data_IF_340902387261
#
_entry.id   IF_340902387261
#
_cell.length_a   1.000
_cell.length_b   1.000
_cell.length_c   1.000
_cell.angle_alpha   90.00
_cell.angle_beta   90.00
_cell.angle_gamma   90.00
#
_symmetry.space_group_name_H-M   'P 1'
#
loop_
_entity.id
_entity.type
_entity.pdbx_description
1 polymer ?
#
# COMPACT_ATOMS: atom_id res chain seq x y z
N UNK A 1 16.57 -16.98 0.47
CA UNK A 1 15.67 -16.61 -1.01
C UNK A 1 15.20 -15.77 -0.52
N UNK A 2 14.32 -15.13 -1.47
CA UNK A 2 13.01 -14.71 -0.97
C UNK A 2 11.70 -15.50 -1.60
N UNK A 3 10.84 -16.02 -1.42
CA UNK A 3 9.81 -16.87 -1.51
C UNK A 3 8.22 -16.53 -1.24
N UNK A 4 8.11 -15.64 -1.02
CA UNK A 4 6.57 -14.83 -0.03
C UNK A 4 7.10 -13.75 0.71
N UNK A 5 6.02 -12.48 -0.15
CA UNK A 5 6.20 -11.30 -0.02
C UNK A 5 4.64 -10.86 0.78
N UNK A 6 4.42 -10.37 1.36
CA UNK A 6 3.45 -9.32 2.04
C UNK A 6 3.25 -8.11 1.32
N UNK A 7 2.22 -7.46 0.68
CA UNK A 7 2.15 -6.61 0.03
C UNK A 7 0.88 -5.66 0.21
N UNK A 8 1.05 -4.51 0.93
CA UNK A 8 0.32 -3.20 1.89
C UNK A 8 0.13 -2.16 1.13
N UNK A 9 -0.18 -0.98 1.31
CA UNK A 9 -0.39 0.33 0.96
C UNK A 9 -1.64 0.70 1.96
N UNK A 10 -1.42 2.44 1.18
CA UNK A 10 -2.63 2.95 1.94
C UNK A 10 -2.65 3.33 3.08
N UNK A 11 -2.46 3.48 3.71
CA UNK A 11 -2.50 3.43 5.30
C UNK A 11 -3.11 4.61 5.39
N UNK A 12 -2.56 5.34 4.82
CA UNK A 12 -3.37 6.97 5.46
C UNK A 12 -3.42 7.65 7.03
N UNK A 13 -2.48 6.81 7.99
CA UNK A 13 -2.73 7.12 9.19
C UNK A 13 -2.86 8.21 9.65
N UNK A 14 -4.09 8.78 9.89
CA UNK A 14 -4.73 9.74 10.87
C UNK A 14 -4.45 10.70 12.00
N UNK A 15 -4.67 11.56 12.28
CA UNK A 15 -4.73 11.89 13.92
C UNK A 15 -5.10 10.88 14.62
N UNK A 16 -4.42 11.02 16.42
CA UNK A 16 -4.34 10.48 17.44
C UNK A 16 -5.88 9.92 17.62
N UNK A 17 -6.94 10.36 17.40
CA UNK A 17 -8.26 9.87 17.93
C UNK A 17 -8.61 8.70 17.05
N UNK A 18 -8.02 7.63 15.63
CA UNK A 18 -8.55 7.13 14.97
C UNK A 18 -7.38 5.61 15.55
N UNK A 19 -6.23 6.41 16.34
CA UNK A 19 -5.17 5.31 16.43
C UNK A 19 -5.50 3.96 17.29
N UNK A 20 -6.20 4.31 17.99
CA UNK A 20 -6.83 2.44 18.35
C UNK A 20 -7.32 1.80 17.59
N UNK A 21 -8.23 2.73 16.64
CA UNK A 21 -8.99 1.75 15.58
C UNK A 21 -7.84 0.77 14.63
N UNK A 22 -6.81 1.44 14.23
CA UNK A 22 -5.57 1.25 13.47
C UNK A 22 -4.80 0.35 14.02
N UNK A 23 -4.21 0.42 15.65
CA UNK A 23 -3.76 -0.48 16.09
C UNK A 23 -4.62 -2.43 16.10
N UNK A 24 -6.11 -1.60 16.41
CA UNK A 24 -6.79 -3.38 16.49
C UNK A 24 -6.56 -4.03 15.09
N UNK A 25 -6.84 -3.17 14.26
CA UNK A 25 -6.66 -3.86 12.74
C UNK A 25 -5.62 -4.45 12.27
N UNK A 26 -3.97 -3.16 12.70
CA UNK A 26 -2.85 -3.93 12.58
C UNK A 26 -2.34 -4.72 13.45
N UNK A 27 -2.68 -5.32 14.73
CA UNK A 27 -2.09 -6.40 15.61
C UNK A 27 -2.40 -7.59 14.99
N UNK A 28 -3.54 -7.44 14.17
CA UNK A 28 -4.50 -8.98 13.69
C UNK A 28 -3.60 -8.98 12.46
N UNK A 29 -3.52 -8.01 10.98
CA UNK A 29 -2.72 -7.92 10.02
C UNK A 29 -0.99 -8.37 10.83
N UNK A 30 -0.58 -7.65 11.80
CA UNK A 30 0.79 -8.07 12.31
C UNK A 30 1.01 -9.99 12.39
N UNK A 31 0.04 -10.44 13.10
CA UNK A 31 -0.28 -11.46 13.45
C UNK A 31 -0.32 -12.83 12.39
N UNK A 32 -1.26 -12.45 11.59
CA UNK A 32 -1.71 -13.07 10.24
C UNK A 32 -0.56 -13.52 9.81
N UNK A 33 0.59 -11.59 9.57
CA UNK A 33 1.64 -11.83 8.51
C UNK A 33 2.71 -12.82 9.16
N UNK A 34 2.69 -12.66 10.57
CA UNK A 34 4.18 -13.64 11.48
C UNK A 34 3.73 -14.85 11.26
N UNK A 35 2.43 -14.85 11.23
CA UNK A 35 1.87 -16.67 10.93
C UNK A 35 1.97 -17.40 9.55
N UNK A 36 2.03 -16.46 8.79
CA UNK A 36 2.35 -16.62 6.92
C UNK A 36 4.48 -16.39 6.78
N UNK A 37 5.13 -16.63 7.49
CA UNK A 37 6.52 -16.44 7.63
C UNK A 37 6.86 -15.80 6.22
N UNK A 38 7.03 -14.45 5.83
CA UNK A 38 7.31 -14.18 4.96
C UNK A 38 8.47 -13.63 5.32
N UNK A 39 9.09 -13.51 3.51
CA UNK A 39 10.51 -12.87 3.56
C UNK A 39 10.76 -11.71 3.44
N UNK A 40 9.47 -11.17 3.01
CA UNK A 40 9.87 -9.58 2.84
C UNK A 40 8.68 -9.43 3.11
N UNK A 41 8.27 -7.92 3.13
CA UNK A 41 6.66 -6.80 3.63
C UNK A 41 7.16 -5.92 2.67
N UNK A 42 6.27 -5.46 1.85
CA UNK A 42 6.42 -4.46 0.40
C UNK A 42 5.07 -3.20 1.19
N UNK A 43 5.59 -2.10 1.53
CA UNK A 43 4.80 -1.17 1.59
C UNK A 43 4.52 -0.07 0.64
N UNK A 44 3.92 0.12 -0.57
CA UNK A 44 3.65 0.49 -1.85
C UNK A 44 3.16 2.29 -1.64
N UNK A 45 3.20 2.87 -0.57
CA UNK A 45 3.34 4.50 -0.57
C UNK A 45 1.72 4.83 0.74
N UNK A 46 1.75 6.37 0.91
CA UNK A 46 0.74 6.71 1.82
C UNK A 46 0.40 6.20 2.87
N UNK A 47 1.84 6.01 4.06
CA UNK A 47 1.73 6.04 5.09
C UNK A 47 1.17 6.87 6.19
N UNK A 48 1.02 8.05 6.11
CA UNK A 48 0.63 9.22 6.78
C UNK A 48 -0.56 9.36 5.77
N UNK A 49 -1.37 10.09 6.20
CA UNK A 49 -2.61 11.09 5.83
C UNK A 49 -2.13 12.25 5.34
N UNK A 50 -1.22 13.20 6.45
CA UNK A 50 -0.92 14.56 6.01
C UNK A 50 -0.25 14.59 6.54
N UNK A 51 1.33 15.06 5.34
CA UNK A 51 2.68 15.14 5.33
C UNK A 51 3.22 16.72 6.22
N UNK A 52 2.04 17.44 6.04
CA UNK A 52 2.19 18.78 7.32
C UNK A 52 1.97 18.53 8.75
N UNK A 53 1.32 17.58 8.99
CA UNK A 53 0.67 17.56 10.64
C UNK A 53 1.40 16.28 11.32
N UNK A 54 2.27 16.19 11.27
CA UNK A 54 3.18 15.22 11.59
C UNK A 54 2.96 15.78 13.72
N UNK A 55 2.28 14.81 13.84
CA UNK A 55 1.85 15.34 15.82
C UNK A 55 3.09 14.26 16.27
N UNK A 56 3.75 14.28 17.43
CA UNK A 56 3.80 13.33 18.40
C UNK A 56 3.37 12.08 18.50
N UNK A 57 1.89 11.92 18.53
CA UNK A 57 1.64 10.43 18.63
C UNK A 57 1.26 10.05 17.13
N UNK A 58 1.23 10.99 15.62
CA UNK A 58 1.64 10.57 14.87
C UNK A 58 3.04 9.88 14.48
N UNK A 59 4.16 10.05 15.03
CA UNK A 59 5.46 9.78 14.89
C UNK A 59 5.84 8.34 15.52
N UNK A 60 4.98 8.30 16.59
CA UNK A 60 5.14 7.19 17.27
C UNK A 60 3.98 6.29 17.00
N UNK A 61 3.28 6.42 16.14
CA UNK A 61 1.81 5.43 15.27
C UNK A 61 3.08 4.95 14.48
N UNK A 62 3.71 6.27 13.28
CA UNK A 62 4.04 5.30 12.38
C UNK A 62 5.26 5.03 13.14
N UNK A 63 6.55 5.15 13.74
CA UNK A 63 7.71 4.21 14.23
C UNK A 63 7.44 3.07 14.82
N UNK A 64 6.06 2.63 15.25
CA UNK A 64 5.20 1.96 15.93
C UNK A 64 4.84 0.38 14.76
N UNK A 65 4.32 1.19 13.70
CA UNK A 65 4.42 0.35 11.99
C UNK A 65 5.11 0.12 11.91
N UNK A 66 6.55 0.45 11.70
CA UNK A 66 7.18 0.20 10.96
C UNK A 66 8.68 -0.60 11.94
N UNK A 67 8.48 -0.84 13.03
CA UNK A 67 9.05 -1.64 13.92
C UNK A 67 8.35 -2.91 14.49
N UNK A 68 6.83 -2.91 13.90
CA UNK A 68 6.04 -4.33 13.92
C UNK A 68 6.78 -4.98 12.44
N UNK A 69 6.45 -4.28 11.45
CA UNK A 69 6.67 -4.69 10.56
C UNK A 69 8.30 -5.44 10.24
N UNK A 70 9.38 -4.60 10.52
CA UNK A 70 10.35 -4.92 10.21
C UNK A 70 10.77 -6.27 11.52
N UNK A 71 10.11 -6.52 12.83
CA UNK A 71 10.51 -7.35 13.71
C UNK A 71 9.84 -8.98 12.98
N UNK A 72 9.18 -8.67 12.14
CA UNK A 72 8.51 -9.98 11.52
C UNK A 72 9.62 -10.33 9.75
N UNK A 73 9.81 -9.46 9.21
CA UNK A 73 11.25 -9.80 8.26
C UNK A 73 11.14 -8.72 6.90
N UNK A 74 12.11 -8.66 6.64
CA UNK A 74 12.85 -7.11 6.23
C UNK A 74 11.84 -6.46 5.43
N UNK A 75 11.50 -5.08 5.57
CA UNK A 75 10.40 -4.14 4.82
C UNK A 75 10.67 -3.25 4.25
N UNK A 76 10.07 -2.75 2.99
CA UNK A 76 10.76 -2.36 2.02
C UNK A 76 9.33 -1.07 2.01
N UNK A 77 9.49 0.28 1.80
CA UNK A 77 8.74 1.08 1.72
C UNK A 77 8.76 2.28 0.33
N UNK A 78 8.18 2.21 -0.34
CA UNK A 78 8.13 3.05 -1.21
C UNK A 78 7.19 4.25 -0.92
N UNK A 79 8.17 5.46 -1.35
CA UNK A 79 6.85 6.84 -0.93
C UNK A 79 5.74 6.94 -1.70
N UNK A 80 4.66 7.47 -0.78
CA UNK A 80 3.38 8.10 -1.74
C UNK A 80 3.33 9.81 -1.65
N UNK A 81 2.58 9.69 -2.29
CA UNK A 81 1.89 11.17 -2.38
C UNK A 81 1.93 12.37 -0.84
N UNK A 82 1.12 11.43 -0.16
CA UNK A 82 0.70 12.42 0.72
C UNK A 82 2.12 11.73 1.94
N UNK A 83 3.03 11.43 1.42
CA UNK A 83 4.21 11.47 2.17
C UNK A 83 5.08 12.48 2.46
N UNK A 84 5.52 12.86 1.20
CA UNK A 84 6.24 14.34 0.64
C UNK A 84 5.29 15.33 0.34
N UNK A 85 5.76 16.83 -0.36
CA UNK A 85 5.27 17.70 -0.73
C UNK A 85 5.61 17.68 -2.42
N UNK A 86 5.03 17.34 -3.05
CA UNK A 86 5.03 17.00 -4.18
C UNK A 86 5.36 19.00 -5.18
N UNK A 87 4.95 19.79 -4.92
CA UNK A 87 5.20 20.80 -5.20
C UNK A 87 6.56 21.64 -4.43
N UNK A 88 7.49 21.02 -4.14
CA UNK A 88 8.70 21.09 -3.17
C UNK A 88 9.46 19.60 -2.88
N UNK A 89 10.02 19.78 -3.90
CA UNK A 89 10.76 18.04 -3.70
C UNK A 89 12.17 18.56 -3.22
N UNK A 90 12.37 20.11 -2.79
CA UNK A 90 13.81 20.05 -1.95
C UNK A 90 13.47 20.03 -0.35
N UNK A 91 12.12 19.82 -0.04
CA UNK A 91 11.57 19.36 1.25
C UNK A 91 11.91 18.05 1.89
N UNK A 92 12.03 17.71 3.28
CA UNK A 92 12.21 16.35 3.30
C UNK A 92 10.48 16.22 3.63
N UNK A 93 10.64 14.75 3.18
CA UNK A 93 9.55 13.85 2.98
C UNK A 93 9.49 13.48 5.16
N UNK A 94 7.93 13.59 4.85
CA UNK A 94 7.25 12.80 6.34
C UNK A 94 7.82 11.72 6.85
N UNK A 95 8.65 10.63 6.35
CA UNK A 95 9.02 9.77 6.55
C UNK A 95 10.41 9.52 6.92
N UNK A 96 11.41 10.34 5.96
CA UNK A 96 12.94 10.15 6.11
C UNK A 96 13.46 10.45 8.05
N UNK A 97 13.18 12.12 8.61
CA UNK A 97 13.63 11.71 9.92
C UNK A 97 13.13 9.70 10.75
N UNK A 98 11.87 9.93 10.66
CA UNK A 98 11.47 8.67 11.27
C UNK A 98 12.36 7.66 11.07
N UNK A 99 12.75 7.03 9.90
CA UNK A 99 13.27 6.15 9.53
C UNK A 99 14.70 6.19 9.61
N UNK A 100 15.43 7.71 9.41
CA UNK A 100 16.95 7.78 9.24
C UNK A 100 17.18 7.87 11.45
N UNK A 101 16.01 8.37 12.34
CA UNK A 101 16.19 7.57 13.32
C UNK A 101 16.04 6.72 14.29
N UNK A 102 15.27 5.56 13.93
CA UNK A 102 15.26 4.53 14.41
C UNK A 102 16.51 3.87 13.49
N UNK A 103 16.79 4.11 12.12
CA UNK A 103 18.74 3.30 11.97
C UNK A 103 18.55 1.58 12.03
N UNK A 104 17.08 1.36 11.44
CA UNK A 104 16.81 -0.13 11.38
C UNK A 104 17.39 -0.56 10.40
N UNK A 105 18.86 -1.76 10.39
CA UNK A 105 18.88 -1.89 8.68
C UNK A 105 17.51 -3.09 8.02
N UNK A 106 16.29 -3.56 8.50
CA UNK A 106 15.44 -3.90 8.18
C UNK A 106 14.79 -3.37 7.39
N UNK A 107 14.85 -2.19 7.70
CA UNK A 107 13.59 -0.88 6.85
C UNK A 107 14.51 -0.37 5.86
N UNK A 108 13.88 -0.51 4.47
CA UNK A 108 14.51 -0.34 3.09
C UNK A 108 13.90 0.34 2.56
N UNK A 109 14.07 2.12 2.61
CA UNK A 109 13.27 3.07 2.01
C UNK A 109 13.75 3.68 0.74
N UNK A 110 12.67 3.27 -0.37
CA UNK A 110 13.00 3.65 -1.38
C UNK A 110 12.23 5.14 -1.91
N UNK A 111 12.73 5.62 -2.38
CA UNK A 111 12.41 7.70 -2.79
C UNK A 111 12.83 7.73 -4.27
N UNK A 112 13.63 6.97 -4.62
CA UNK A 112 14.29 7.16 -5.90
C UNK A 112 13.98 6.43 -7.52
N UNK A 113 13.50 6.93 -8.32
CA UNK A 113 13.52 5.76 -9.60
C UNK A 113 14.96 4.77 -9.25
N UNK A 114 14.75 3.74 -9.78
CA UNK A 114 15.53 2.91 -9.97
C UNK A 114 15.74 1.26 -9.92
N UNK A 115 16.58 0.75 -9.72
CA UNK A 115 16.95 -0.73 -9.38
C UNK A 115 17.67 -0.79 -8.12
N UNK A 116 17.09 -1.67 -7.25
CA UNK A 116 17.63 -1.79 -6.11
C UNK A 116 17.47 -3.46 -5.56
N UNK A 117 19.08 -4.46 -5.91
CA UNK A 117 18.98 -5.85 -5.61
C UNK A 117 18.70 -6.03 -4.55
N UNK A 118 17.72 -7.38 -4.24
CA UNK A 118 17.39 -7.88 -2.93
C UNK A 118 18.08 -9.30 -3.60
N UNK A 119 18.98 -10.12 -3.22
CA UNK A 119 18.76 -11.81 -3.16
C UNK A 119 18.35 -11.91 -4.82
N UNK A 120 17.17 -12.58 -4.98
CA UNK A 120 16.74 -13.33 -6.29
C UNK A 120 15.63 -12.38 -6.52
N UNK A 121 15.74 -11.00 -6.25
CA UNK A 121 14.43 -10.07 -6.55
C UNK A 121 15.28 -8.84 -7.11
N UNK A 122 15.31 -7.81 -8.25
CA UNK A 122 15.33 -6.66 -8.71
C UNK A 122 14.13 -6.17 -8.09
N UNK A 123 14.36 -5.10 -7.62
CA UNK A 123 13.11 -4.02 -7.19
C UNK A 123 13.14 -3.08 -8.36
N UNK A 124 12.09 -3.24 -9.35
CA UNK A 124 12.70 -1.63 -10.01
C UNK A 124 11.39 -0.49 -9.70
N UNK A 125 12.23 0.50 -9.31
CA UNK A 125 11.32 1.71 -8.18
C UNK A 125 10.95 2.22 -9.49
N UNK A 126 9.72 2.87 -9.21
CA UNK A 126 8.93 3.84 -10.55
C UNK A 126 9.10 5.22 -9.38
N UNK A 127 9.20 6.04 -8.93
CA UNK A 127 9.59 6.87 -7.65
C UNK A 127 8.64 8.49 -8.30
N UNK A 128 7.44 8.22 -7.11
CA UNK A 128 7.15 9.68 -7.70
C UNK A 128 7.83 10.82 -7.28
N UNK A 129 8.87 10.93 -6.76
CA UNK A 129 10.00 12.05 -6.79
C UNK A 129 10.47 12.60 -7.70
N UNK A 130 10.49 11.95 -8.80
CA UNK A 130 11.02 11.79 -10.26
C UNK A 130 9.62 11.85 -11.19
N UNK A 131 9.34 11.68 -10.63
CA UNK A 131 7.12 11.60 -11.67
C UNK A 131 7.25 10.25 -12.27
N UNK A 132 7.32 9.58 -11.43
CA UNK A 132 7.53 7.59 -11.79
C UNK A 132 8.15 7.48 -13.06
N UNK A 133 9.27 8.26 -13.19
CA UNK A 133 10.43 8.07 -14.38
C UNK A 133 10.68 6.46 -14.30
N UNK A 134 10.46 6.05 -15.58
CA UNK A 134 10.68 4.34 -15.63
C UNK A 134 12.21 4.27 -15.56
N UNK A 135 12.80 3.37 -14.24
CA UNK A 135 14.13 3.09 -14.76
C UNK A 135 14.64 2.37 -15.69
N UNK A 136 16.18 3.13 -16.07
CA UNK A 136 16.53 2.38 -17.32
C UNK A 136 17.42 1.16 -16.29
N UNK A 137 16.90 0.13 -16.84
CA UNK A 137 16.99 -1.51 -16.99
C UNK A 137 16.91 -2.68 -17.51
N UNK A 138 17.97 -3.35 -17.61
CA UNK A 138 17.74 -4.45 -18.68
C UNK A 138 17.12 -5.47 -17.56
N UNK A 139 16.26 -6.48 -18.05
CA UNK A 139 15.89 -7.33 -16.94
C UNK A 139 16.88 -8.44 -16.88
N UNK A 140 16.94 -9.04 -15.54
CA UNK A 140 18.17 -9.99 -15.31
C UNK A 140 17.21 -11.63 -15.24
N UNK A 141 17.37 -12.37 -16.17
CA UNK A 141 16.61 -13.82 -16.51
C UNK A 141 17.18 -14.84 -15.86
N UNK A 142 17.68 -14.00 -14.20
CA UNK A 142 18.36 -15.09 -13.25
C UNK A 142 17.61 -14.91 -11.96
N UNK A 143 17.04 -13.36 -11.80
CA UNK A 143 16.49 -12.42 -11.18
C UNK A 143 14.85 -12.38 -11.25
N UNK A 144 14.27 -12.51 -10.58
CA UNK A 144 12.64 -11.70 -10.82
C UNK A 144 12.48 -10.38 -10.48
N UNK A 145 12.40 -9.53 -11.61
CA UNK A 145 11.72 -8.58 -12.13
C UNK A 145 10.63 -8.07 -11.20
N UNK A 146 10.52 -7.01 -9.83
CA UNK A 146 9.36 -6.67 -9.15
C UNK A 146 9.35 -4.76 -9.52
N UNK A 147 8.44 -4.44 -10.05
CA UNK A 147 8.00 -3.37 -10.56
C UNK A 147 7.21 -2.74 -8.93
N UNK A 148 7.66 -1.83 -8.59
CA UNK A 148 7.20 -0.87 -7.25
C UNK A 148 6.62 0.59 -8.19
N UNK A 149 5.58 0.58 -7.73
CA UNK A 149 4.89 1.71 -7.92
C UNK A 149 3.79 2.34 -7.22
N UNK A 150 3.64 3.57 -7.26
CA UNK A 150 2.53 4.41 -6.50
C UNK A 150 2.13 5.44 -7.11
N UNK A 151 0.74 5.39 -7.62
CA UNK A 151 0.09 6.62 -8.55
C UNK A 151 -1.19 5.67 -9.17
N UNK A 152 -1.78 6.84 -10.02
CA UNK A 152 -3.04 6.34 -10.87
C UNK A 152 -2.52 5.46 -12.36
N UNK A 153 -2.55 3.89 -12.92
CA UNK A 153 -2.49 3.28 -13.45
C UNK A 153 -3.31 3.32 -14.14
N UNK A 154 -3.41 3.28 -15.91
CA UNK A 154 -4.60 3.59 -17.19
C UNK A 154 -5.49 2.53 -16.79
N UNK A 155 -6.78 2.71 -16.92
CA UNK A 155 -7.84 1.52 -16.94
C UNK A 155 -8.22 1.36 -15.22
N UNK A 156 -7.16 1.92 -14.43
CA UNK A 156 -8.05 2.02 -13.28
C UNK A 156 -9.27 2.08 -13.16
N UNK A 157 -9.92 2.40 -11.73
CA UNK A 157 -11.33 2.75 -11.29
C UNK A 157 -11.57 3.02 -9.75
N UNK A 158 -11.91 3.69 -9.64
CA UNK A 158 -12.19 4.32 -7.78
C UNK A 158 -13.49 3.24 -7.84
N UNK A 159 -13.63 3.14 -6.62
CA UNK A 159 -15.05 2.03 -5.89
C UNK A 159 -16.32 3.49 -6.21
N UNK A 160 -15.76 4.83 -6.33
CA UNK A 160 -17.21 5.72 -7.33
C UNK A 160 -17.45 5.52 -8.56
N UNK A 161 -16.29 4.81 -9.26
CA UNK A 161 -16.87 4.44 -11.25
C UNK A 161 -16.12 5.79 -11.51
N UNK A 162 -14.87 6.61 -11.06
CA UNK A 162 -13.75 7.56 -11.53
C UNK A 162 -13.02 6.56 -12.17
N UNK A 163 -12.63 6.29 -13.80
CA UNK A 163 -11.55 5.92 -14.75
C UNK A 163 -10.69 6.61 -14.75
N UNK A 164 -9.31 6.09 -14.38
CA UNK A 164 -8.03 7.16 -14.86
C UNK A 164 -7.95 6.58 -16.34
N UNK A 165 -8.40 7.52 -17.01
CA UNK A 165 -7.53 7.17 -18.65
C UNK A 165 -6.40 7.70 -19.26
N UNK A 166 -6.17 8.58 -18.15
CA UNK A 166 -4.64 9.50 -18.41
C UNK A 166 -3.63 8.71 -17.10
N UNK A 167 -4.06 7.85 -16.82
CA UNK A 167 -2.84 6.99 -15.80
C UNK A 167 -1.27 6.82 -16.81
N UNK A 168 -0.60 6.28 -15.53
CA UNK A 168 0.36 6.09 -16.14
C UNK A 168 0.02 4.91 -16.96
N UNK A 169 0.89 4.47 -18.29
CA UNK A 169 0.97 3.35 -18.91
C UNK A 169 1.58 2.01 -18.58
N UNK A 170 0.63 1.38 -18.90
CA UNK A 170 1.02 -0.19 -18.61
C UNK A 170 2.50 -0.19 -19.36
N UNK A 171 2.43 -0.18 -20.39
CA UNK A 171 3.50 -0.43 -21.48
C UNK A 171 5.25 -0.69 -20.71
N UNK A 172 4.97 0.78 -19.59
CA UNK A 172 6.18 1.74 -19.18
C UNK A 172 6.78 0.17 -18.17
N UNK A 173 5.90 -0.73 -17.54
CA UNK A 173 6.12 -1.88 -16.79
C UNK A 173 7.01 -2.92 -17.73
N UNK A 174 7.21 -2.92 -19.12
CA UNK A 174 7.79 -3.70 -19.76
C UNK A 174 9.28 -4.63 -19.07
N UNK A 175 9.71 -5.42 -18.86
CA UNK A 175 10.44 -6.03 -18.40
C UNK A 175 10.28 -6.15 -16.66
N UNK A 176 9.34 -5.64 -16.34
CA UNK A 176 9.23 -6.83 -14.71
C UNK A 176 8.02 -7.59 -15.13
N UNK A 177 8.41 -8.58 -14.19
CA UNK A 177 7.65 -10.22 -13.93
C UNK A 177 6.28 -9.69 -13.70
N UNK A 178 6.49 -8.91 -12.36
CA UNK A 178 5.31 -8.24 -11.65
C UNK A 178 5.45 -6.67 -11.28
N UNK A 179 4.16 -6.60 -11.25
CA UNK A 179 4.03 -4.67 -10.48
C UNK A 179 3.32 -4.93 -9.53
N UNK A 180 3.84 -4.42 -8.05
CA UNK A 180 3.05 -3.98 -6.92
C UNK A 180 2.82 -2.76 -6.65
N UNK A 181 1.70 -2.29 -6.75
CA UNK A 181 1.13 -0.71 -6.50
C UNK A 181 0.11 -0.56 -5.71
N UNK A 182 0.22 0.56 -5.38
CA UNK A 182 -0.56 1.43 -4.42
C UNK A 182 -1.35 2.87 -4.72
N UNK A 183 -2.21 4.13 -4.37
CA UNK A 183 -2.32 4.90 -4.45
C UNK A 183 -4.11 4.86 -4.69
N UNK A 184 -4.11 3.55 -5.80
CA UNK A 184 -5.85 3.39 -5.94
C UNK A 184 -6.63 2.55 -4.74
N UNK A 185 -7.40 3.16 -3.84
CA UNK A 185 -7.92 2.17 -2.26
C UNK A 185 -8.86 1.23 -3.10
N UNK A 186 -8.92 0.96 -4.12
CA UNK A 186 -9.60 -0.33 -4.60
C UNK A 186 -8.74 -1.20 -5.19
N UNK A 187 -8.59 -2.71 -4.68
CA UNK A 187 -7.96 -3.75 -5.28
C UNK A 187 -8.51 -3.94 -6.47
N UNK A 188 -7.52 -4.39 -7.36
CA UNK A 188 -7.62 -4.61 -8.86
C UNK A 188 -6.45 -4.92 -9.27
N UNK A 189 -6.61 -5.61 -10.40
CA UNK A 189 -5.45 -6.25 -11.23
C UNK A 189 -5.79 -6.02 -12.90
N UNK A 190 -4.43 -5.46 -13.36
CA UNK A 190 -4.37 -4.95 -14.82
C UNK A 190 -3.01 -5.77 -15.23
N UNK A 191 -3.62 -6.33 -16.86
CA UNK A 191 -2.16 -6.71 -17.41
C UNK A 191 -1.14 -5.80 -17.54
N UNK A 192 -0.26 -6.22 -17.93
CA UNK A 192 1.04 -5.18 -18.59
C UNK A 192 1.96 -6.56 -19.55
N UNK A 193 2.69 -5.56 -20.25
CA UNK A 193 3.13 -6.42 -21.41
C UNK A 193 3.98 -7.90 -21.00
N UNK A 194 3.56 -8.60 -21.77
CA UNK A 194 4.61 -10.10 -21.82
C UNK A 194 3.28 -11.10 -20.79
N UNK A 195 2.38 -10.54 -21.10
CA UNK A 195 1.43 -11.16 -20.18
C UNK A 195 1.48 -11.49 -18.77
N UNK A 196 1.98 -10.71 -17.86
CA UNK A 196 2.53 -10.39 -16.21
C UNK A 196 1.21 -9.02 -16.18
N UNK A 197 1.63 -8.87 -14.68
CA UNK A 197 0.17 -8.45 -13.99
C UNK A 197 0.53 -7.16 -12.97
N UNK A 198 0.03 -6.24 -13.05
CA UNK A 198 0.22 -5.17 -12.10
C UNK A 198 -0.81 -5.36 -10.84
N UNK A 199 -1.06 -5.60 -9.68
CA UNK A 199 -1.45 -5.40 -8.32
C UNK A 199 -1.32 -3.98 -7.70
N UNK A 200 -2.88 -3.65 -8.16
CA UNK A 200 -3.18 -2.71 -7.26
C UNK A 200 -3.83 -3.12 -6.38
N UNK A 201 -3.17 -2.79 -4.87
CA UNK A 201 -3.69 -3.40 -3.95
C UNK A 201 -4.82 -2.97 -2.97
N UNK A 202 -4.93 -1.97 -3.33
CA UNK A 202 -5.71 -1.14 -2.63
C UNK A 202 -5.61 -0.63 -1.28
N UNK A 203 -6.62 -0.08 -0.53
CA UNK A 203 -6.38 0.22 1.05
C UNK A 203 -6.27 -0.45 2.43
N UNK A 204 -5.51 -0.70 2.74
CA UNK A 204 -5.13 -1.99 4.19
C UNK A 204 -7.01 -1.81 4.82
N UNK A 205 -7.62 -0.11 4.45
CA UNK A 205 -8.70 -0.35 5.43
C UNK A 205 -9.35 0.96 4.90
N UNK A 206 -10.80 0.45 5.27
CA UNK A 206 -11.21 1.91 4.31
C UNK A 206 -11.40 3.07 5.00
N UNK A 207 -11.27 4.21 4.00
CA UNK A 207 -10.57 5.36 4.22
C UNK A 207 -11.41 6.26 4.42
N UNK A 208 -12.37 6.39 3.89
CA UNK A 208 -13.83 7.10 3.53
C UNK A 208 -14.87 6.60 3.44
N UNK A 209 -16.36 7.45 3.37
CA UNK A 209 -17.53 7.03 3.44
C UNK A 209 -17.91 6.85 1.70
N UNK A 210 -16.70 7.18 0.91
CA UNK A 210 -17.21 7.08 -0.53
C UNK A 210 -16.73 5.52 -1.08
N UNK A 211 -15.89 4.68 -0.11
CA UNK A 211 -15.31 3.30 -0.53
C UNK A 211 -15.90 2.79 -0.33
N UNK A 212 -15.74 1.36 -0.81
CA UNK A 212 -16.53 0.16 -0.25
C UNK A 212 -16.22 -0.23 0.77
N UNK A 213 -17.57 -0.58 1.81
CA UNK A 213 -16.97 -1.17 3.01
C UNK A 213 -16.15 -2.47 3.40
N UNK A 214 -15.97 -3.38 2.21
CA UNK A 214 -15.38 -4.39 2.16
C UNK A 214 -14.41 -4.44 0.75
N UNK A 215 -13.50 -5.31 0.87
CA UNK A 215 -12.61 -5.48 -0.08
C UNK A 215 -11.21 -4.70 0.20
N UNK A 216 -11.49 -4.32 1.33
CA UNK A 216 -10.09 -4.05 1.99
C UNK A 216 -9.00 -4.75 2.75
N UNK A 217 -7.50 -4.63 2.21
CA UNK A 217 -6.36 -5.81 2.49
C UNK A 217 -5.79 -5.39 2.62
N UNK A 218 -4.99 -6.62 2.15
CA UNK A 218 -3.19 -7.00 1.94
C UNK A 218 -2.98 -8.31 0.77
N UNK A 219 -2.66 -8.02 -0.14
CA UNK A 219 -1.47 -9.28 -0.64
C UNK A 219 -0.59 -9.95 -0.36
N UNK A 220 -1.09 -12.00 -0.65
CA UNK A 220 0.48 -12.46 -0.20
C UNK A 220 0.84 -13.02 -2.12
N UNK A 221 2.25 -12.47 -1.95
CA UNK A 221 2.50 -13.15 -3.19
C UNK A 221 3.64 -14.56 -3.12
N UNK A 222 3.63 -15.35 -3.67
CA UNK A 222 4.19 -16.51 -3.77
C UNK A 222 4.73 -16.49 -4.54
N UNK A 223 6.37 -16.36 -5.09
CA UNK A 223 7.20 -16.52 -6.05
C UNK A 223 7.06 -17.14 -6.84
N UNK A 224 7.11 -19.00 -5.86
CA UNK A 224 7.56 -20.03 -6.70
C UNK A 224 6.56 -20.61 -7.86
N UNK A 225 5.62 -20.35 -6.84
CA UNK A 225 4.19 -20.44 -7.69
C UNK A 225 3.34 -19.74 -8.90
N UNK A 226 4.23 -18.73 -8.57
CA UNK A 226 3.33 -17.15 -9.85
C UNK A 226 2.60 -16.95 -8.99
N UNK A 227 1.73 -16.93 -7.83
CA UNK A 227 0.60 -16.93 -7.84
C UNK A 227 0.32 -15.07 -6.62
N UNK A 228 -0.70 -15.02 -6.31
CA UNK A 228 -0.60 -13.30 -5.66
C UNK A 228 -2.27 -13.71 -5.69
N UNK A 229 -2.08 -13.42 -3.89
CA UNK A 229 -3.56 -13.79 -2.80
C UNK A 229 -3.94 -12.45 -2.14
N UNK A 230 -4.97 -11.91 -2.74
CA UNK A 230 -5.84 -10.56 -2.10
C UNK A 230 -6.29 -11.18 -0.48
N UNK A 231 -6.11 -10.88 0.38
CA UNK A 231 -6.57 -11.00 1.83
C UNK A 231 -7.75 -10.03 1.79
N UNK A 232 -8.85 -10.47 2.43
CA UNK A 232 -9.55 -9.24 2.82
C UNK A 232 -9.52 -9.10 4.42
N UNK A 233 -9.40 -8.07 4.67
CA UNK A 233 -8.71 -7.54 6.52
C UNK A 233 -10.84 -7.48 6.63
N UNK A 234 -10.86 -8.19 7.92
CA UNK A 234 -12.25 -7.53 9.12
C UNK A 234 -12.43 -6.27 9.25
N UNK A 235 -13.39 -5.28 8.71
CA UNK A 235 -13.13 -3.57 8.95
C UNK A 235 -14.36 -3.92 9.87
N UNK A 236 -14.47 -3.53 11.84
CA UNK A 236 -14.98 -3.31 12.68
C UNK A 236 -15.44 -2.26 12.72
N UNK A 237 -15.04 -1.07 12.10
CA UNK A 237 -15.62 -0.09 12.31
C UNK A 237 -15.29 0.90 10.70
N UNK A 238 -16.76 0.21 10.17
CA UNK A 238 -16.59 0.50 8.62
C UNK A 238 -17.32 2.08 8.52
N UNK A 239 -17.15 2.90 8.34
CA UNK A 239 -18.03 4.28 7.31
C UNK A 239 -19.29 3.36 6.79
N UNK A 240 -20.15 4.35 7.10
CA UNK A 240 -21.73 3.49 6.77
C UNK A 240 -22.26 4.68 6.30
N UNK A 241 -22.63 4.34 5.00
CA UNK A 241 -23.87 5.44 4.67
C UNK A 241 -25.26 4.75 4.59
N UNK A 242 -26.11 5.89 5.42
CA UNK A 242 -28.02 5.55 5.44
C UNK A 242 -28.61 6.61 5.13
N UNK A 243 -29.23 6.03 3.37
CA UNK A 243 -30.64 7.51 3.55
C UNK A 243 -31.57 7.14 4.05
N UNK A 244 -32.06 8.04 4.69
CA UNK A 244 -33.41 8.30 5.45
C UNK A 244 -34.37 8.78 4.83
N UNK A 245 -35.22 8.29 4.75
CA UNK A 245 -36.59 8.93 3.73
C UNK A 245 -37.42 9.07 4.80
N UNK A 246 -37.89 8.17 5.59
CA UNK A 246 -39.07 7.94 6.44
C UNK A 246 -38.17 7.69 7.59
N UNK A 247 -39.09 7.35 9.12
CA UNK A 247 -38.98 6.56 10.13
C UNK A 247 -38.20 5.12 10.28
N UNK A 248 -38.96 4.43 9.45
CA UNK A 248 -38.93 2.60 8.89
C UNK A 248 -37.43 2.87 9.03
N UNK A 249 -36.65 3.50 8.13
CA UNK A 249 -35.61 3.69 7.72
C UNK A 249 -34.49 3.91 8.77
N UNK A 250 -34.69 4.03 9.92
CA UNK A 250 -33.91 4.25 10.80
C UNK A 250 -33.97 3.27 11.36
N UNK A 251 -34.95 2.25 11.95
CA UNK A 251 -35.11 1.17 12.28
C UNK A 251 -34.06 0.10 11.63
N UNK A 252 -34.61 -0.25 10.54
CA UNK A 252 -33.57 -1.07 9.41
C UNK A 252 -32.24 -0.69 9.64
N UNK A 253 -31.83 1.01 10.04
CA UNK A 253 -30.25 0.98 10.06
C UNK A 253 -29.93 0.55 11.12
N UNK A 254 -30.86 0.78 12.20
CA UNK A 254 -30.33 0.17 13.74
C UNK A 254 -29.77 -1.25 13.59
N UNK A 255 -31.02 -2.31 12.73
CA UNK A 255 -30.58 -3.66 12.55
C UNK A 255 -29.75 -4.04 11.60
N UNK A 256 -29.04 -3.12 10.61
CA UNK A 256 -28.18 -3.12 9.63
C UNK A 256 -26.53 -2.79 10.43
N UNK A 257 -27.00 -1.83 11.62
CA UNK A 257 -25.51 -1.77 12.35
C UNK A 257 -25.22 -2.62 13.55
N UNK A 258 -26.43 -3.48 13.81
CA UNK A 258 -26.32 -4.88 14.73
C UNK A 258 -25.18 -5.70 14.34
N UNK A 259 -25.22 -6.18 12.62
CA UNK A 259 -25.13 -7.07 12.05
C UNK A 259 -23.64 -6.99 11.48
N UNK A 260 -23.09 -5.99 11.99
CA UNK A 260 -21.71 -5.27 11.17
C UNK A 260 -20.78 -5.76 12.66
#
# INVERSE_FOLDING_TARGET
MVEKIIHFSDLHIKLYKDHKQYKDILCRCFKEWSDLEPDRIVFTGDLVHSKNQMTPELINMVTWVLSQCSKICPTIILIGNHDFLENNLDRVDALSPIINTMGNPDIMYFKNSGVEEDENINWIVYSLMDHNKRPDFTPDPAKINIGLFHGPIQGLVTDMGFAFEDGYNTNEFRGCDLVLAGDIHKHQVLGIPNNKKAYMVGSLIQQNFGENVRKHGYGVYNIKNDEYKFIEVDNRSPYLNFKIKDITDIENGKEKLTNF
#
